data_IF_331249577247
#
_entry.id   IF_331249577247
#
_cell.length_a   1.000
_cell.length_b   1.000
_cell.length_c   1.000
_cell.angle_alpha   90.00
_cell.angle_beta   90.00
_cell.angle_gamma   90.00
#
_symmetry.space_group_name_H-M   'P 1'
#
loop_
_entity.id
_entity.type
_entity.pdbx_description
1 polymer ?
#
# COMPACT_ATOMS: atom_id res chain seq x y z
N UNK A 1 11.73 18.83 4.69
CA UNK A 1 11.02 18.22 5.28
C UNK A 1 9.85 16.66 4.67
N UNK A 2 10.50 15.30 5.22
CA UNK A 2 9.57 14.56 4.74
C UNK A 2 7.87 13.98 4.86
N UNK A 3 7.20 14.12 3.99
CA UNK A 3 6.02 13.69 4.46
C UNK A 3 5.30 12.38 4.11
N UNK A 4 4.29 11.87 4.67
CA UNK A 4 3.90 10.80 3.74
C UNK A 4 2.27 11.00 4.31
N UNK A 5 1.71 10.12 3.01
CA UNK A 5 -0.09 9.69 2.66
C UNK A 5 -0.40 8.45 2.88
N UNK A 6 -0.86 8.06 3.69
CA UNK A 6 -1.43 7.21 3.57
C UNK A 6 -2.61 6.85 2.43
N UNK A 7 -2.57 5.38 1.94
CA UNK A 7 -3.70 4.61 1.51
C UNK A 7 -4.60 3.33 1.97
N UNK A 8 -5.68 3.42 1.81
CA UNK A 8 -6.70 2.05 2.37
C UNK A 8 -7.20 2.20 1.18
N UNK A 9 -7.02 0.58 0.77
CA UNK A 9 -7.20 0.05 -0.44
C UNK A 9 -8.92 -0.40 -0.63
N UNK A 10 -9.56 -0.09 -1.16
CA UNK A 10 -11.05 -0.44 -1.49
C UNK A 10 -11.43 -0.93 -1.98
N UNK A 11 -10.32 -2.32 -3.52
CA UNK A 11 -10.65 -2.99 -4.02
C UNK A 11 -9.00 -3.84 -4.45
N UNK A 12 -9.29 -4.96 -4.56
CA UNK A 12 -7.44 -5.64 -5.07
C UNK A 12 -7.17 -4.56 -6.25
N UNK A 13 -5.47 -4.70 -5.29
CA UNK A 13 -4.59 -3.37 -6.23
C UNK A 13 -3.91 -4.49 -7.39
N UNK A 14 -4.42 -3.90 -8.38
CA UNK A 14 -2.81 -4.92 -9.05
C UNK A 14 -1.87 -3.97 -9.68
N UNK A 15 -0.46 -3.85 -8.99
CA UNK A 15 0.67 -3.14 -9.81
C UNK A 15 1.31 -3.84 -10.59
N UNK A 16 1.70 -3.60 -11.80
CA UNK A 16 1.90 -4.42 -12.75
C UNK A 16 3.56 -4.72 -12.60
N UNK A 17 4.03 -5.77 -12.22
CA UNK A 17 4.79 -6.95 -12.05
C UNK A 17 5.89 -6.44 -13.27
N UNK A 18 7.25 -7.18 -13.08
CA UNK A 18 8.23 -7.34 -14.51
C UNK A 18 8.57 -8.71 -14.80
N UNK A 19 7.88 -9.45 -14.11
CA UNK A 19 7.58 -11.15 -14.02
C UNK A 19 6.57 -11.49 -14.38
N UNK A 20 6.71 -12.19 -15.83
CA UNK A 20 5.87 -13.06 -15.82
C UNK A 20 5.89 -14.64 -15.74
N UNK A 21 5.78 -15.00 -14.73
CA UNK A 21 6.03 -16.61 -14.77
C UNK A 21 5.02 -17.55 -14.82
N UNK A 22 5.17 -18.14 -16.09
CA UNK A 22 4.62 -18.82 -16.50
C UNK A 22 2.87 -18.43 -16.53
N UNK A 23 1.68 -18.62 -16.45
CA UNK A 23 0.70 -18.65 -16.46
C UNK A 23 0.55 -17.32 -15.33
N UNK A 24 1.22 -16.64 -14.24
CA UNK A 24 0.84 -15.48 -13.50
C UNK A 24 0.93 -14.11 -14.11
N UNK A 25 0.47 -13.87 -13.87
CA UNK A 25 0.52 -12.14 -13.94
C UNK A 25 0.64 -11.94 -12.54
N UNK A 26 1.90 -11.64 -12.48
CA UNK A 26 2.05 -10.94 -10.99
C UNK A 26 2.15 -9.23 -10.74
N UNK A 27 1.90 -9.56 -9.34
CA UNK A 27 2.28 -7.78 -9.29
C UNK A 27 3.78 -7.48 -8.47
N UNK A 28 3.66 -5.85 -8.32
CA UNK A 28 5.48 -5.52 -8.30
C UNK A 28 6.14 -5.94 -6.99
N UNK A 29 7.32 -6.55 -6.59
CA UNK A 29 7.72 -6.79 -5.24
C UNK A 29 8.77 -6.51 -5.35
N UNK A 30 9.40 -6.03 -3.71
CA UNK A 30 10.35 -5.40 -3.24
C UNK A 30 11.34 -6.23 -3.46
N UNK A 31 12.77 -5.96 -4.05
CA UNK A 31 13.58 -7.45 -4.66
C UNK A 31 14.36 -8.13 -3.07
N UNK A 32 14.62 -7.10 -2.49
CA UNK A 32 14.86 -7.93 -1.33
C UNK A 32 14.15 -7.99 -0.02
N UNK A 33 13.01 -8.38 0.05
CA UNK A 33 11.99 -9.21 0.85
C UNK A 33 10.62 -9.47 0.77
N UNK A 34 10.72 -9.38 -1.18
CA UNK A 34 9.91 -10.12 -1.66
C UNK A 34 8.38 -9.52 -1.52
N UNK A 35 8.01 -8.47 -0.86
CA UNK A 35 6.66 -8.09 -0.43
C UNK A 35 6.06 -7.19 -1.13
N UNK A 36 4.77 -6.91 -1.64
CA UNK A 36 4.39 -6.64 -2.29
C UNK A 36 4.38 -4.59 -2.20
N UNK A 37 4.53 -3.98 -3.15
CA UNK A 37 4.68 -2.90 -2.99
C UNK A 37 3.87 -2.03 -4.43
N UNK A 38 3.83 -0.65 -3.89
CA UNK A 38 3.38 0.27 -5.28
C UNK A 38 3.93 1.34 -5.52
N UNK A 39 4.82 1.02 -7.20
CA UNK A 39 6.34 1.60 -7.58
C UNK A 39 5.29 3.21 -7.52
N UNK A 40 6.34 4.27 -6.95
CA UNK A 40 6.37 5.22 -7.18
C UNK A 40 6.06 6.03 -8.46
N UNK A 41 6.47 5.26 -9.64
CA UNK A 41 6.19 5.98 -11.27
C UNK A 41 4.37 5.88 -11.02
N UNK A 42 3.93 4.59 -10.85
CA UNK A 42 2.28 4.35 -10.61
C UNK A 42 1.68 5.46 -9.89
N UNK A 43 1.87 5.69 -8.99
CA UNK A 43 1.32 6.69 -8.14
C UNK A 43 1.31 7.99 -8.48
N UNK A 44 2.62 8.63 -9.15
CA UNK A 44 3.22 10.11 -9.75
C UNK A 44 2.75 10.32 -10.94
N UNK A 45 2.43 8.89 -11.85
CA UNK A 45 1.48 9.08 -13.11
C UNK A 45 0.43 9.09 -12.81
N UNK A 46 -0.76 8.93 -11.49
CA UNK A 46 -1.66 8.84 -11.17
C UNK A 46 -1.92 10.15 -10.54
N UNK A 47 -1.08 11.06 -9.92
CA UNK A 47 -1.77 12.30 -9.35
C UNK A 47 -1.42 13.67 -10.43
N UNK A 48 -0.57 13.16 -11.18
CA UNK A 48 0.01 14.08 -12.56
C UNK A 48 -0.98 13.92 -13.56
N UNK A 49 -1.78 13.46 -13.96
CA UNK A 49 -3.05 12.83 -14.61
C UNK A 49 -3.73 13.75 -14.40
N UNK A 50 -4.61 14.53 -12.91
CA UNK A 50 -5.54 14.64 -12.25
C UNK A 50 -4.99 16.62 -12.61
N UNK A 51 -3.76 16.97 -12.89
CA UNK A 51 -2.92 18.24 -13.68
C UNK A 51 -3.67 18.74 -14.40
N UNK A 52 -4.70 19.48 -14.63
CA UNK A 52 -5.42 19.88 -16.31
C UNK A 52 -4.03 21.05 -16.51
N UNK A 53 -3.92 21.72 -15.81
CA UNK A 53 -2.75 23.26 -15.99
C UNK A 53 -1.65 22.58 -15.96
N UNK A 54 -0.82 22.74 -17.37
CA UNK A 54 0.21 22.73 -17.97
C UNK A 54 1.23 23.06 -17.11
N UNK A 55 1.31 24.64 -16.90
CA UNK A 55 2.72 24.63 -15.93
C UNK A 55 2.62 24.52 -14.98
N UNK A 56 1.19 24.06 -13.94
CA UNK A 56 1.55 23.61 -12.80
C UNK A 56 2.29 22.46 -12.49
N UNK A 57 1.87 21.16 -14.29
CA UNK A 57 1.22 20.15 -13.97
C UNK A 57 3.70 19.68 -14.29
N UNK A 58 3.68 20.64 -15.37
CA UNK A 58 5.68 20.70 -15.55
C UNK A 58 6.69 21.01 -14.37
N UNK A 59 5.76 22.18 -13.75
CA UNK A 59 6.36 22.41 -12.13
C UNK A 59 6.75 21.14 -11.18
N UNK A 60 5.11 20.97 -10.79
CA UNK A 60 5.21 19.57 -9.97
C UNK A 60 5.94 18.38 -10.19
N UNK A 61 5.54 17.87 -11.35
CA UNK A 61 5.81 16.75 -12.15
C UNK A 61 7.03 16.36 -13.50
N UNK A 62 7.60 17.64 -13.77
CA UNK A 62 9.19 17.65 -14.81
C UNK A 62 7.77 18.04 -16.10
N UNK A 63 8.87 18.05 -17.31
CA UNK A 63 8.15 18.06 -18.39
C UNK A 63 8.11 16.86 -19.08
N UNK A 64 7.06 16.80 -20.61
CA UNK A 64 7.59 15.41 -20.94
C UNK A 64 8.12 15.10 -21.68
N UNK A 65 8.62 13.90 -21.95
CA UNK A 65 9.82 13.87 -22.87
C UNK A 65 9.52 14.07 -24.69
N UNK A 66 8.15 14.62 -25.04
CA UNK A 66 8.19 14.43 -26.56
C UNK A 66 7.82 15.73 -26.68
N UNK A 67 7.34 16.67 -25.78
CA UNK A 67 6.83 18.34 -25.73
C UNK A 67 8.32 19.41 -25.52
N UNK A 68 9.56 18.58 -25.25
CA UNK A 68 10.49 19.69 -25.23
C UNK A 68 12.04 19.57 -25.34
N UNK A 69 12.51 20.18 -25.94
CA UNK A 69 14.36 20.36 -26.06
C UNK A 69 14.96 20.28 -24.37
N UNK A 70 14.48 20.36 -24.05
CA UNK A 70 14.85 20.53 -22.44
C UNK A 70 13.86 20.00 -21.36
N UNK A 71 14.69 18.80 -20.69
CA UNK A 71 14.11 17.72 -20.12
C UNK A 71 14.07 18.92 -18.76
N UNK A 72 13.52 19.05 -17.89
CA UNK A 72 13.08 20.13 -16.52
C UNK A 72 12.56 18.75 -15.55
N UNK A 73 13.47 18.61 -14.59
CA UNK A 73 13.09 17.54 -13.11
C UNK A 73 11.50 18.42 -12.70
N UNK A 74 10.53 17.52 -12.10
CA UNK A 74 9.85 18.62 -11.52
C UNK A 74 10.07 18.85 -9.56
N UNK A 75 9.65 19.53 -9.63
CA UNK A 75 9.71 19.99 -7.80
C UNK A 75 9.62 19.15 -6.74
N UNK A 76 8.41 17.78 -7.30
CA UNK A 76 7.93 16.88 -5.91
C UNK A 76 9.01 15.47 -6.60
N UNK A 77 9.23 15.15 -5.31
CA UNK A 77 9.07 13.65 -5.63
C UNK A 77 8.31 12.88 -4.26
N UNK A 78 7.77 11.59 -5.02
CA UNK A 78 6.88 10.99 -4.53
C UNK A 78 7.93 9.47 -4.63
N UNK A 79 7.62 8.69 -3.04
CA UNK A 79 7.95 7.48 -2.70
C UNK A 79 7.32 6.36 -3.36
N UNK A 80 7.68 5.01 -3.45
CA UNK A 80 7.08 3.89 -3.45
C UNK A 80 6.18 4.06 -1.96
N UNK A 81 4.94 3.05 -2.31
CA UNK A 81 4.00 2.89 -1.23
C UNK A 81 4.54 2.03 -0.98
N UNK A 82 4.62 1.60 0.41
CA UNK A 82 4.84 0.56 1.49
C UNK A 82 3.47 -0.03 2.62
N UNK A 83 3.98 -1.57 2.44
CA UNK A 83 3.01 -1.78 3.28
C UNK A 83 3.07 -1.59 4.66
N UNK A 84 1.83 -1.45 5.03
CA UNK A 84 1.59 -1.40 6.76
C UNK A 84 0.98 -2.23 7.39
N UNK A 85 -0.12 -2.45 6.67
CA UNK A 85 -1.15 -3.56 8.05
C UNK A 85 -1.99 -4.11 6.58
N UNK A 86 -1.62 -5.62 6.54
CA UNK A 86 -2.52 -6.42 5.77
C UNK A 86 -3.69 -7.00 6.35
N UNK A 87 -4.75 -7.26 5.41
CA UNK A 87 -5.99 -8.22 6.16
C UNK A 87 -5.87 -9.90 6.13
N UNK A 88 -6.21 -10.96 7.41
CA UNK A 88 -6.11 -11.92 6.81
C UNK A 88 -7.17 -12.63 7.03
N UNK A 89 -7.57 -13.69 6.90
CA UNK A 89 -9.42 -14.29 6.97
C UNK A 89 -8.71 -15.00 8.43
N UNK A 90 -9.46 -14.93 9.46
CA UNK A 90 -9.38 -15.69 10.79
C UNK A 90 -10.83 -16.38 11.23
N UNK A 91 -11.23 -17.73 11.19
CA UNK A 91 -11.73 -18.58 11.65
C UNK A 91 -12.61 -18.08 13.09
N UNK A 92 -12.08 -17.35 13.96
CA UNK A 92 -12.15 -16.72 15.15
C UNK A 92 -12.59 -15.30 15.11
N UNK A 93 -12.13 -14.65 14.49
CA UNK A 93 -12.14 -13.14 14.62
C UNK A 93 -12.38 -12.13 12.93
N UNK A 94 -13.00 -13.03 12.39
CA UNK A 94 -13.43 -12.77 10.63
C UNK A 94 -12.20 -12.15 10.32
N UNK A 95 -11.70 -10.98 10.26
CA UNK A 95 -10.59 -10.30 9.61
C UNK A 95 -9.34 -9.97 11.06
N UNK A 96 -8.35 -10.49 10.88
CA UNK A 96 -6.92 -9.93 11.67
C UNK A 96 -6.45 -9.06 10.49
N UNK A 97 -5.09 -8.23 10.95
CA UNK A 97 -4.40 -6.83 10.14
C UNK A 97 -2.99 -7.52 10.65
N UNK A 98 -2.36 -7.93 10.08
CA UNK A 98 -0.98 -8.73 10.37
C UNK A 98 -0.09 -7.39 10.08
N UNK A 99 0.90 -6.85 10.84
CA UNK A 99 2.32 -6.57 10.18
C UNK A 99 3.51 -7.24 10.81
N UNK A 100 4.61 -6.24 10.98
CA UNK A 100 6.22 -7.02 11.18
C UNK A 100 6.84 -5.39 12.39
N UNK A 101 7.57 -6.20 12.69
CA UNK A 101 8.83 -5.42 13.43
C UNK A 101 9.91 -4.37 12.17
N UNK A 102 9.72 -4.89 11.78
CA UNK A 102 10.51 -4.36 9.90
C UNK A 102 9.22 -3.25 9.35
N UNK A 103 8.24 -3.44 9.06
CA UNK A 103 7.41 -2.97 8.54
C UNK A 103 6.82 -1.24 9.09
N UNK A 104 6.48 -1.71 10.64
CA UNK A 104 6.45 -1.13 11.93
C UNK A 104 7.48 0.12 11.65
N UNK A 105 8.88 -0.54 11.72
CA UNK A 105 10.38 0.20 11.89
C UNK A 105 10.37 1.40 10.74
N UNK A 106 10.23 0.61 9.91
CA UNK A 106 9.96 1.62 8.53
C UNK A 106 9.17 2.70 8.61
N UNK A 107 7.58 2.37 8.66
CA UNK A 107 6.65 3.73 9.10
C UNK A 107 7.01 4.68 10.49
N UNK A 108 7.40 4.04 11.31
CA UNK A 108 7.95 5.29 12.45
C UNK A 108 8.84 6.06 12.14
N UNK A 109 9.99 5.73 11.03
CA UNK A 109 11.08 6.74 10.58
C UNK A 109 10.42 7.59 9.77
N UNK A 110 9.08 7.77 9.18
CA UNK A 110 8.88 8.25 8.67
C UNK A 110 7.93 9.76 9.85
N UNK A 111 7.43 9.19 10.65
CA UNK A 111 6.70 9.50 11.71
C UNK A 111 7.22 10.62 12.92
N UNK A 112 8.83 10.37 12.87
CA UNK A 112 9.89 11.07 13.57
C UNK A 112 9.31 10.36 15.14
N UNK A 113 8.80 9.17 15.53
CA UNK A 113 8.61 8.33 16.52
C UNK A 113 9.32 7.64 17.24
N UNK A 114 9.58 7.69 18.19
CA UNK A 114 10.90 6.50 18.59
C UNK A 114 9.99 5.80 19.80
N UNK A 115 8.58 5.10 19.64
CA UNK A 115 8.28 4.18 20.24
C UNK A 115 8.54 3.02 20.15
N UNK A 116 8.85 2.07 21.08
CA UNK A 116 9.34 1.02 21.23
C UNK A 116 7.82 0.15 20.63
N UNK A 117 8.95 -0.75 19.54
CA UNK A 117 8.48 -1.94 18.61
C UNK A 117 7.99 -2.99 19.34
N UNK A 118 6.46 -2.97 19.36
CA UNK A 118 6.06 -3.83 20.13
C UNK A 118 7.00 -5.74 19.46
N UNK A 119 6.52 -6.69 20.59
CA UNK A 119 7.21 -7.43 20.50
C UNK A 119 6.48 -8.54 19.16
N UNK A 120 7.00 -9.48 19.08
CA UNK A 120 6.99 -10.32 18.06
C UNK A 120 5.86 -11.45 18.51
N UNK A 121 4.54 -11.58 18.10
CA UNK A 121 3.00 -12.41 18.39
C UNK A 121 2.76 -11.06 19.44
N UNK A 122 2.53 -10.39 19.50
CA UNK A 122 2.33 -9.19 19.92
C UNK A 122 0.85 -8.90 19.22
N UNK A 123 -0.40 -9.07 20.02
CA UNK A 123 -1.85 -8.86 19.31
C UNK A 123 -2.73 -8.25 20.45
N UNK A 124 -4.15 -7.43 20.19
CA UNK A 124 -4.82 -6.94 21.01
C UNK A 124 -6.16 -8.28 20.80
N UNK A 125 -6.27 -9.35 20.12
CA UNK A 125 -7.25 -9.96 20.25
C UNK A 125 -7.07 -11.56 21.13
N UNK A 126 -5.84 -11.44 21.70
CA UNK A 126 -5.67 -12.48 22.73
C UNK A 126 -7.05 -12.95 23.70
N UNK A 127 -7.23 -14.32 24.26
CA UNK A 127 -8.53 -14.53 24.63
C UNK A 127 -8.03 -15.30 25.42
N UNK A 128 -7.58 -15.37 26.93
CA UNK A 128 -7.17 -16.23 27.67
C UNK A 128 -6.05 -17.61 27.02
N UNK A 129 -6.55 -18.49 27.19
CA UNK A 129 -5.31 -19.73 26.58
C UNK A 129 -5.77 -20.12 25.68
N UNK A 130 -7.06 -19.14 24.95
CA UNK A 130 -7.39 -19.90 22.71
C UNK A 130 -6.04 -19.51 21.82
N UNK A 131 -6.05 -20.51 21.48
CA UNK A 131 -5.29 -20.42 19.84
C UNK A 131 -6.38 -19.46 19.10
N UNK A 132 -5.62 -18.76 18.17
CA UNK A 132 -6.13 -17.88 17.12
C UNK A 132 -5.52 -19.01 15.72
N UNK A 133 -6.64 -19.22 15.13
CA UNK A 133 -6.87 -19.23 14.09
C UNK A 133 -6.57 -18.43 12.87
N UNK A 134 -5.78 -18.11 12.00
CA UNK A 134 -5.64 -17.78 10.53
C UNK A 134 -5.80 -18.96 9.64
N UNK A 135 -6.11 -18.22 8.30
CA UNK A 135 -6.17 -19.11 7.16
C UNK A 135 -5.50 -19.98 6.79
N UNK A 136 -4.27 -19.61 6.82
CA UNK A 136 -3.11 -20.51 6.74
C UNK A 136 -2.22 -20.66 8.07
N UNK A 137 -2.41 -19.97 8.87
CA UNK A 137 -1.33 -20.39 10.14
C UNK A 137 -2.47 -20.40 11.27
N UNK A 138 -1.91 -20.93 12.32
CA UNK A 138 -2.40 -21.41 13.80
C UNK A 138 -1.08 -20.98 14.84
N UNK A 139 -1.52 -19.63 15.31
CA UNK A 139 -1.02 -19.20 16.60
C UNK A 139 -1.29 -19.91 17.75
N UNK A 140 -0.42 -20.21 18.95
CA UNK A 140 -0.93 -21.07 19.98
C UNK A 140 -0.63 -20.30 20.97
N UNK A 141 -2.03 -20.11 21.81
CA UNK A 141 -2.43 -18.93 23.46
C UNK A 141 -0.60 -18.62 23.93
N UNK A 142 -0.23 -19.41 23.94
CA UNK A 142 1.75 -19.14 24.75
C UNK A 142 2.25 -18.44 23.97
N UNK A 143 2.18 -18.68 22.50
CA UNK A 143 3.09 -17.59 22.26
C UNK A 143 2.26 -16.07 21.79
N UNK A 144 1.40 -15.99 21.90
CA UNK A 144 0.70 -14.79 22.08
C UNK A 144 1.21 -13.96 23.42
N UNK A 145 1.01 -12.51 22.91
CA UNK A 145 1.74 -11.46 23.75
C UNK A 145 0.31 -10.60 23.49
N UNK A 146 -0.11 -10.11 24.72
CA UNK A 146 -1.29 -9.32 24.91
C UNK A 146 -0.69 -7.54 24.47
N UNK A 147 -1.17 -6.90 24.26
CA UNK A 147 -0.89 -5.30 23.39
C UNK A 147 -1.82 -4.47 23.53
N UNK A 148 -2.02 -3.87 24.72
CA UNK A 148 -2.89 -2.75 25.00
C UNK A 148 -2.33 -1.64 24.50
N UNK A 149 -1.21 -1.38 23.93
CA UNK A 149 -1.12 0.40 23.50
C UNK A 149 -0.72 0.10 21.44
N UNK A 150 -1.41 -0.83 21.19
CA UNK A 150 -1.40 -1.11 19.95
C UNK A 150 -2.07 -0.02 18.88
N UNK A 151 -3.30 0.91 19.40
CA UNK A 151 -3.36 2.02 19.04
C UNK A 151 -2.58 2.94 18.60
N UNK A 152 -1.30 3.21 18.83
CA UNK A 152 0.04 3.77 18.61
C UNK A 152 0.55 3.82 17.57
N UNK A 153 -0.07 2.28 17.00
CA UNK A 153 0.61 1.48 15.45
C UNK A 153 -0.11 1.64 14.49
N UNK A 154 -1.48 2.25 14.71
CA UNK A 154 -2.86 2.52 13.46
C UNK A 154 -3.09 3.94 13.42
N UNK A 155 -2.96 4.90 12.46
CA UNK A 155 -3.66 6.15 11.86
C UNK A 155 -4.81 6.19 12.97
N UNK A 156 -4.62 6.91 13.63
CA UNK A 156 -5.86 7.29 14.75
C UNK A 156 -7.01 8.49 13.79
N UNK A 157 -7.23 7.72 12.53
CA UNK A 157 -8.27 8.60 11.62
C UNK A 157 -9.49 8.09 11.34
N UNK A 158 -10.77 8.24 10.59
CA UNK A 158 -11.84 7.48 10.26
C UNK A 158 -11.35 6.58 9.66
N UNK A 159 -10.23 7.21 8.04
CA UNK A 159 -10.09 6.18 6.94
C UNK A 159 -9.87 4.64 7.86
N UNK A 160 -8.94 5.12 8.96
CA UNK A 160 -8.27 3.29 9.31
C UNK A 160 -8.88 2.49 10.16
N UNK A 161 -10.45 3.31 10.73
CA UNK A 161 -10.99 2.78 12.08
C UNK A 161 -11.51 1.29 11.92
N UNK A 162 -11.49 0.70 10.69
CA UNK A 162 -12.07 -0.91 10.26
C UNK A 162 -10.53 -1.35 10.68
N UNK A 163 -9.39 -0.84 10.84
CA UNK A 163 -8.71 -1.60 11.54
C UNK A 163 -8.20 -1.85 13.24
N UNK A 164 -9.17 -2.66 13.84
CA UNK A 164 -9.34 -3.10 14.65
C UNK A 164 -8.81 -4.08 15.82
N UNK A 165 -8.52 -5.22 14.77
CA UNK A 165 -7.65 -6.44 15.18
C UNK A 165 -6.74 -6.84 14.72
N UNK A 166 -5.39 -6.16 14.99
CA UNK A 166 -3.65 -6.53 14.75
C UNK A 166 -3.22 -7.26 15.38
N UNK A 167 -2.01 -7.68 14.51
CA UNK A 167 -1.48 -8.85 14.88
C UNK A 167 0.33 -8.14 14.39
N UNK A 168 1.32 -8.64 15.69
CA UNK A 168 2.57 -8.50 14.83
C UNK A 168 3.16 -9.79 14.77
N UNK A 169 3.49 -10.00 13.77
CA UNK A 169 4.57 -11.45 13.55
C UNK A 169 6.03 -11.27 13.44
N UNK A 170 6.73 -12.50 13.37
CA UNK A 170 8.16 -12.06 13.27
C UNK A 170 8.07 -11.76 11.28
N UNK A 171 9.39 -11.62 11.26
CA UNK A 171 9.47 -10.66 10.17
C UNK A 171 9.31 -11.94 8.51
N UNK A 172 9.90 -12.76 8.62
CA UNK A 172 9.50 -13.82 7.98
C UNK A 172 8.09 -14.60 7.65
N UNK A 173 8.01 -14.98 9.05
CA UNK A 173 6.33 -15.07 9.08
C UNK A 173 5.07 -14.35 8.67
N UNK A 174 5.43 -13.40 8.99
CA UNK A 174 4.26 -12.53 8.41
C UNK A 174 4.61 -12.08 6.70
N UNK A 175 5.85 -12.33 6.31
CA UNK A 175 5.86 -12.03 4.93
C UNK A 175 5.12 -13.79 4.03
N UNK A 176 5.73 -14.45 4.75
CA UNK A 176 5.10 -15.99 4.16
C UNK A 176 3.39 -15.78 4.21
N UNK A 177 2.49 -15.12 5.60
CA UNK A 177 1.30 -14.80 5.14
C UNK A 177 0.60 -14.06 4.23
N UNK A 178 1.64 -13.06 4.40
CA UNK A 178 1.34 -11.92 3.12
C UNK A 178 1.15 -12.69 1.78
N UNK A 179 2.21 -13.68 1.25
CA UNK A 179 2.45 -13.72 0.32
C UNK A 179 0.68 -14.86 -0.28
N UNK A 180 0.67 -15.37 1.01
CA UNK A 180 -0.58 -16.90 1.37
C UNK A 180 -2.17 -15.65 0.83
N UNK A 181 -2.12 -14.39 1.64
CA UNK A 181 -3.30 -13.80 1.81
C UNK A 181 -3.43 -12.96 0.32
N UNK A 182 -2.11 -12.42 -0.34
CA UNK A 182 -2.54 -12.17 -1.86
C UNK A 182 -3.53 -12.87 -2.81
N UNK A 183 -3.93 -11.65 -2.79
CA UNK A 183 -6.17 -11.94 -4.04
C UNK A 183 -5.52 -12.92 -4.86
N UNK A 184 -5.66 -13.86 -5.35
CA UNK A 184 -5.68 -14.59 -6.88
C UNK A 184 -7.18 -15.05 -7.55
N UNK A 185 -6.98 -14.27 -8.82
CA UNK A 185 -8.17 -15.07 -9.21
C UNK A 185 -7.63 -15.78 -10.71
N UNK A 186 -8.53 -16.55 -10.98
CA UNK A 186 -7.68 -17.51 -12.78
C UNK A 186 -9.14 -16.48 -13.84
N UNK A 187 -8.56 -16.18 -14.75
CA UNK A 187 -8.73 -16.00 -16.05
C UNK A 187 -8.86 -16.98 -17.13
N UNK A 188 -10.32 -16.86 -17.43
CA UNK A 188 -10.31 -18.09 -18.58
C UNK A 188 -10.60 -17.60 -20.14
N UNK A 189 -10.02 -17.45 -21.28
CA UNK A 189 -10.64 -16.68 -22.25
C UNK A 189 -12.18 -18.11 -23.08
N UNK A 190 -13.10 -17.89 -23.53
CA UNK A 190 -14.13 -18.51 -23.57
C UNK A 190 -14.81 -17.68 -25.45
N UNK A 191 -14.48 -19.51 -26.11
CA UNK A 191 -15.24 -19.15 -27.12
C UNK A 191 -16.42 -18.82 -27.38
N UNK A 192 -17.18 -18.81 -28.62
CA UNK A 192 -18.46 -18.34 -29.06
C UNK A 192 -19.13 -19.09 -28.01
N UNK A 193 -18.91 -20.57 -27.83
CA UNK A 193 -19.66 -21.92 -27.32
C UNK A 193 -19.66 -21.74 -26.06
N UNK A 194 -19.14 -20.75 -25.57
CA UNK A 194 -18.66 -20.28 -23.88
C UNK A 194 -18.01 -21.44 -23.27
N UNK A 195 -16.72 -22.06 -24.16
CA UNK A 195 -15.84 -23.34 -24.07
C UNK A 195 -14.20 -22.21 -23.79
N UNK A 196 -13.45 -23.23 -23.10
CA UNK A 196 -12.43 -22.67 -22.71
C UNK A 196 -11.68 -22.73 -23.95
N UNK A 197 -11.09 -21.36 -24.68
CA UNK A 197 -10.25 -21.18 -25.55
C UNK A 197 -8.72 -20.73 -25.42
N UNK A 198 -8.20 -21.30 -25.66
CA UNK A 198 -6.29 -20.71 -25.36
C UNK A 198 -5.98 -20.86 -23.74
N UNK A 199 -6.40 -21.62 -22.86
CA UNK A 199 -5.87 -22.08 -21.74
C UNK A 199 -6.24 -20.68 -20.40
N UNK A 200 -6.09 -20.67 -19.65
CA UNK A 200 -6.06 -19.22 -18.53
C UNK A 200 -4.86 -19.14 -17.77
N UNK A 201 -4.91 -17.77 -17.16
CA UNK A 201 -4.11 -17.04 -16.49
C UNK A 201 -4.10 -16.73 -15.04
N UNK A 202 -3.68 -16.88 -14.17
CA UNK A 202 -3.82 -16.06 -12.82
C UNK A 202 -3.31 -14.74 -12.90
N UNK A 203 -3.71 -14.04 -12.48
CA UNK A 203 -3.52 -12.63 -11.96
C UNK A 203 -3.69 -12.44 -10.12
N UNK A 204 -2.73 -12.42 -9.98
CA UNK A 204 -2.22 -11.22 -8.46
C UNK A 204 -3.15 -10.01 -8.09
N UNK A 205 -2.97 -9.85 -7.05
CA UNK A 205 -3.38 -8.11 -6.52
C UNK A 205 -2.74 -8.22 -5.11
N UNK A 206 -2.95 -6.84 -4.61
CA UNK A 206 -2.71 -6.79 -3.01
C UNK A 206 -4.31 -6.78 -2.72
N UNK A 207 -4.58 -7.45 -1.77
CA UNK A 207 -6.35 -8.08 -1.27
C UNK A 207 -6.46 -6.17 -0.50
N UNK A 208 -7.97 -5.85 -1.10
CA UNK A 208 -8.90 -5.00 -0.40
C UNK A 208 -8.60 -4.73 1.13
N UNK A 209 -8.85 -3.94 2.09
CA UNK A 209 -8.48 -3.39 3.51
C UNK A 209 -6.99 -3.40 3.73
N UNK A 210 -6.30 -3.48 2.76
CA UNK A 210 -4.85 -3.23 3.26
C UNK A 210 -4.71 -1.53 3.63
N UNK A 211 -3.71 -1.38 4.32
CA UNK A 211 -3.78 -0.08 4.39
C UNK A 211 -1.83 0.08 4.02
N UNK A 212 -1.73 1.27 3.57
CA UNK A 212 -0.07 1.16 2.80
C UNK A 212 -0.15 3.12 3.01
N UNK A 213 1.31 3.01 2.69
CA UNK A 213 1.84 4.80 3.02
C UNK A 213 2.76 4.83 1.51
N UNK A 214 2.80 5.64 1.38
CA UNK A 214 3.77 6.41 0.54
C UNK A 214 4.60 7.95 1.29
N UNK A 215 5.82 8.09 1.11
CA UNK A 215 6.57 9.29 1.47
C UNK A 215 7.13 10.55 -0.19
N UNK A 216 6.56 11.58 0.24
CA UNK A 216 6.56 12.91 -0.35
C UNK A 216 7.72 13.73 -0.16
N UNK A 217 8.05 14.86 -1.01
CA UNK A 217 8.49 15.71 -0.71
C UNK A 217 9.36 17.07 -1.83
N UNK A 218 9.66 17.83 -1.51
CA UNK A 218 10.12 18.78 -2.50
C UNK A 218 11.78 18.13 -3.10
N UNK A 219 12.43 18.26 -4.06
CA UNK A 219 13.25 18.05 -4.78
C UNK A 219 14.60 19.92 -4.02
N UNK A 220 15.79 19.10 -4.41
CA UNK A 220 16.94 20.11 -4.18
C UNK A 220 16.74 21.55 -4.86
N UNK A 221 16.22 21.48 -6.45
CA UNK A 221 16.22 22.46 -7.39
C UNK A 221 14.82 23.15 -7.44
N UNK A 222 14.19 23.35 -5.95
CA UNK A 222 12.96 24.02 -6.06
C UNK A 222 13.24 25.17 -5.76
N UNK A 223 14.13 25.59 -6.84
CA UNK A 223 14.47 27.39 -6.77
C UNK A 223 13.73 28.46 -6.63
N UNK A 224 13.06 29.05 -5.54
CA UNK A 224 12.34 30.10 -5.03
C UNK A 224 10.92 29.58 -5.10
N UNK A 225 10.23 28.50 -5.36
CA UNK A 225 8.96 27.64 -5.92
C UNK A 225 8.97 26.85 -4.78
N UNK A 226 9.39 26.72 -3.83
CA UNK A 226 9.53 25.05 -2.98
C UNK A 226 8.22 25.39 -2.30
N UNK A 227 7.51 26.19 -1.49
CA UNK A 227 6.58 26.92 -0.34
C UNK A 227 5.20 26.71 -1.49
N UNK A 228 5.23 27.31 -2.65
CA UNK A 228 4.33 26.94 -3.28
C UNK A 228 4.16 25.90 -4.01
N UNK A 229 4.80 25.19 -4.18
CA UNK A 229 4.93 23.70 -4.82
C UNK A 229 4.50 22.63 -4.24
N UNK A 230 4.91 22.62 -2.31
CA UNK A 230 4.90 22.08 -1.43
C UNK A 230 3.14 21.93 -1.15
N UNK A 231 2.48 23.20 -0.88
CA UNK A 231 1.18 23.96 -1.29
C UNK A 231 0.63 23.23 -2.25
N UNK A 232 0.54 23.43 -2.85
CA UNK A 232 0.08 23.16 -4.29
C UNK A 232 -0.38 21.34 -4.81
N UNK A 233 1.11 20.84 -4.01
CA UNK A 233 0.89 19.14 -3.76
C UNK A 233 -0.25 19.21 -2.82
N UNK A 234 -0.11 19.56 -1.79
CA UNK A 234 -0.88 19.43 -0.78
C UNK A 234 -2.08 19.45 -1.16
N UNK A 235 -2.75 20.60 -1.69
CA UNK A 235 -4.58 20.46 -1.95
C UNK A 235 -4.44 19.70 -3.49
N UNK A 236 -3.53 19.49 -4.14
CA UNK A 236 -3.77 18.20 -5.46
C UNK A 236 -3.97 16.94 -4.33
N UNK A 237 -3.48 16.39 -3.19
CA UNK A 237 -3.42 15.05 -2.31
C UNK A 237 -5.00 15.55 -1.86
N UNK A 238 -5.31 16.28 -1.28
CA UNK A 238 -6.25 17.14 -0.47
C UNK A 238 -7.91 16.88 -1.07
N UNK A 239 -7.79 17.26 -2.58
CA UNK A 239 -8.89 17.20 -3.29
C UNK A 239 -8.80 16.11 -3.84
N UNK A 240 -8.45 15.46 -3.78
CA UNK A 240 -8.29 13.93 -4.36
C UNK A 240 -8.38 13.07 -3.23
N UNK A 241 -9.11 12.57 -2.76
CA UNK A 241 -9.35 11.37 -1.38
C UNK A 241 -9.16 10.37 -1.91
N UNK A 242 -10.47 9.87 -3.33
CA UNK A 242 -10.17 8.30 -3.89
C UNK A 242 -9.89 8.39 -4.99
N UNK A 243 -8.62 7.75 -5.43
CA UNK A 243 -8.16 7.28 -6.47
C UNK A 243 -8.02 6.52 -7.12
N UNK A 244 -8.15 5.97 -8.38
CA UNK A 244 -7.92 4.65 -8.51
C UNK A 244 -6.20 4.87 -9.48
N UNK A 245 -5.36 3.49 -8.78
CA UNK A 245 -3.86 3.29 -8.76
C UNK A 245 -3.96 2.34 -9.62
N UNK A 246 -2.83 2.01 -10.25
CA UNK A 246 -2.48 0.87 -10.65
C UNK A 246 -2.96 -0.06 -11.60
N UNK A 247 -3.10 -1.11 -12.55
CA UNK A 247 -3.66 -1.38 -14.07
C UNK A 247 -5.12 -2.33 -13.44
N UNK A 248 -6.35 -2.44 -14.51
CA UNK A 248 -7.24 -3.28 -14.41
C UNK A 248 -8.20 -2.37 -13.70
N UNK A 249 -8.26 -1.02 -14.45
CA UNK A 249 -9.51 -0.37 -14.15
C UNK A 249 -10.94 -0.21 -14.33
N UNK A 250 -10.86 -0.78 -15.34
CA UNK A 250 -12.22 -1.15 -15.83
C UNK A 250 -12.81 -2.62 -15.51
N UNK A 251 -12.27 -3.15 -15.01
CA UNK A 251 -12.31 -4.46 -13.59
C UNK A 251 -12.71 -4.03 -12.60
N UNK A 252 -12.64 -2.61 -12.26
CA UNK A 252 -12.75 -2.12 -10.72
C UNK A 252 -12.10 -2.36 -9.91
N UNK A 253 -10.96 -2.24 -9.94
CA UNK A 253 -9.56 -2.49 -9.75
C UNK A 253 -9.00 -1.11 -9.11
N UNK A 254 -8.18 -1.22 -8.02
CA UNK A 254 -6.97 -0.43 -7.62
C UNK A 254 -7.77 0.61 -7.01
N UNK A 255 -9.26 0.77 -6.41
CA UNK A 255 -9.41 2.37 -6.32
C UNK A 255 -8.94 1.96 -4.39
N UNK A 256 -8.72 3.31 -4.06
CA UNK A 256 -8.00 3.16 -2.87
C UNK A 256 -8.06 5.15 -2.30
N UNK A 257 -8.79 4.87 -0.90
CA UNK A 257 -9.14 5.86 0.08
C UNK A 257 -7.60 6.84 0.56
N UNK A 258 -7.04 7.52 0.21
CA UNK A 258 -5.93 8.79 0.53
C UNK A 258 -6.05 9.58 1.53
N UNK A 259 -5.21 9.74 2.04
CA UNK A 259 -5.23 11.05 3.02
C UNK A 259 -3.90 11.39 3.66
N UNK A 260 -3.65 12.44 4.05
CA UNK A 260 -2.07 13.36 4.55
C UNK A 260 -2.12 12.40 5.99
N UNK A 261 -0.47 12.25 6.34
CA UNK A 261 -0.74 12.56 7.32
C UNK A 261 -0.21 13.22 8.37
N UNK A 262 -1.00 12.98 9.88
CA UNK A 262 -0.91 14.33 10.68
C UNK A 262 0.43 14.87 10.75
N UNK A 263 0.77 16.12 10.80
CA UNK A 263 1.82 16.53 11.13
C UNK A 263 2.06 16.44 12.52
N UNK A 264 3.42 15.85 12.99
CA UNK A 264 3.84 15.48 14.52
C UNK A 264 4.50 16.87 15.06
#
# INVERSE_FOLDING_TARGET
>A
MINYVYLYLFSPLHTGGTTQEGNLLGIARESHTDLPYIPSSTIRGRLRSFVEDKDLRDRLFGTDLKDSSQLEQGMIWVGDGSLLWLPVPSLSHGVVWISSPMLLRRWLRFNGNSADLPQEYSCNIKKGNSSVYLKDAILKADELKDWSNWKEFVPQTPEASAIERVMVLPDQHCATLIQMSLWRQVKVKLDDSKSVDGGFRYEEAIPPDTLMYFSWGITTQANGKAEQSHTDFQDLLTNHSILQIGGQESLGRGFVQQWLAPKN
#
